data_IF_422371058556
#
_entry.id   IF_422371058556
#
_cell.length_a   1.000
_cell.length_b   1.000
_cell.length_c   1.000
_cell.angle_alpha   90.00
_cell.angle_beta   90.00
_cell.angle_gamma   90.00
#
_symmetry.space_group_name_H-M   'P 1'
#
loop_
_entity.id
_entity.type
_entity.pdbx_description
1 polymer ?
#
# COMPACT_ATOMS: atom_id res chain seq x y z
N UNK A 1 -1.25 -23.87 -30.39
CA UNK A 1 -1.72 -23.35 -28.98
C UNK A 1 -0.37 -23.47 -28.21
N UNK A 2 0.01 -22.00 -27.15
CA UNK A 2 1.15 -21.92 -26.39
C UNK A 2 1.37 -22.91 -25.19
N UNK A 3 2.31 -23.63 -25.15
CA UNK A 3 2.79 -24.49 -23.56
C UNK A 3 1.71 -23.53 -22.09
N UNK A 4 1.84 -22.10 -22.45
CA UNK A 4 0.89 -21.74 -21.19
C UNK A 4 -0.78 -21.64 -21.45
N UNK A 5 -0.69 -21.55 -22.48
CA UNK A 5 -2.52 -21.81 -22.91
C UNK A 5 -2.74 -23.30 -22.31
N UNK A 6 -2.07 -24.20 -22.87
CA UNK A 6 -2.76 -25.57 -22.27
C UNK A 6 -2.75 -25.71 -20.38
N UNK A 7 -1.93 -24.95 -19.77
CA UNK A 7 -1.23 -25.32 -18.67
C UNK A 7 -2.37 -24.52 -17.90
N UNK A 8 -2.54 -23.40 -18.34
CA UNK A 8 -4.21 -22.33 -17.73
C UNK A 8 -5.70 -23.69 -18.05
N UNK A 9 -5.60 -24.26 -19.23
CA UNK A 9 -6.57 -24.91 -19.30
C UNK A 9 -6.86 -26.62 -18.67
N UNK A 10 -5.68 -27.08 -18.43
CA UNK A 10 -5.30 -28.34 -17.47
C UNK A 10 -6.26 -27.75 -15.66
N UNK A 11 -5.54 -26.45 -15.53
CA UNK A 11 -5.89 -25.79 -13.82
C UNK A 11 -7.29 -25.46 -13.67
N UNK A 12 -8.23 -25.49 -14.91
CA UNK A 12 -9.47 -24.54 -15.09
C UNK A 12 -9.96 -26.16 -14.83
N UNK A 13 -9.97 -26.92 -15.87
CA UNK A 13 -10.50 -28.51 -15.76
C UNK A 13 -10.16 -29.09 -14.43
N UNK A 14 -9.20 -29.08 -13.72
CA UNK A 14 -9.01 -29.06 -12.27
C UNK A 14 -9.58 -28.59 -11.20
N UNK A 15 -9.68 -27.61 -11.34
CA UNK A 15 -10.80 -26.42 -10.29
C UNK A 15 -12.13 -26.81 -10.44
N UNK A 16 -12.40 -27.31 -12.75
CA UNK A 16 -14.44 -27.72 -12.20
C UNK A 16 -14.65 -29.08 -11.64
N UNK A 17 -13.42 -30.16 -11.46
CA UNK A 17 -13.82 -31.28 -11.36
C UNK A 17 -13.82 -31.49 -9.88
N UNK A 18 -12.92 -30.43 -9.11
CA UNK A 18 -12.90 -30.21 -7.42
C UNK A 18 -13.98 -29.47 -6.73
N UNK A 19 -14.86 -28.60 -7.68
CA UNK A 19 -15.94 -28.13 -7.93
C UNK A 19 -17.04 -28.77 -7.54
N UNK A 20 -17.04 -30.24 -8.60
CA UNK A 20 -18.00 -30.88 -8.48
C UNK A 20 -18.63 -31.45 -7.51
N UNK A 21 -16.85 -31.98 -7.43
CA UNK A 21 -16.93 -33.31 -5.89
C UNK A 21 -17.04 -32.37 -4.90
N UNK A 22 -16.66 -31.26 -4.45
CA UNK A 22 -17.57 -30.31 -3.43
C UNK A 22 -18.87 -30.27 -3.13
N UNK A 23 -19.67 -30.35 -4.61
CA UNK A 23 -21.19 -29.47 -4.63
C UNK A 23 -21.38 -28.26 -5.14
N UNK A 24 -20.27 -27.75 -5.54
CA UNK A 24 -20.11 -26.38 -6.03
C UNK A 24 -21.13 -25.76 -7.28
N UNK A 25 -21.81 -25.01 -7.32
CA UNK A 25 -21.80 -24.28 -8.86
C UNK A 25 -21.28 -23.42 -9.33
N UNK A 26 -20.38 -23.79 -9.86
CA UNK A 26 -19.59 -22.61 -10.89
C UNK A 26 -19.99 -21.53 -11.95
N UNK A 27 -20.59 -20.33 -11.25
CA UNK A 27 -21.14 -19.07 -11.62
C UNK A 27 -20.12 -18.47 -12.88
N UNK A 28 -18.68 -18.24 -12.39
CA UNK A 28 -18.04 -17.93 -13.20
C UNK A 28 -16.46 -17.75 -13.27
N UNK A 29 -15.86 -17.93 -14.08
CA UNK A 29 -14.32 -18.34 -14.41
C UNK A 29 -13.81 -16.94 -14.71
N UNK A 30 -12.71 -16.52 -14.04
CA UNK A 30 -11.66 -15.31 -14.06
C UNK A 30 -10.57 -15.99 -14.33
N UNK A 31 -9.87 -15.42 -15.34
CA UNK A 31 -8.36 -15.88 -15.98
C UNK A 31 -7.80 -14.67 -16.19
N UNK A 32 -6.57 -14.35 -15.77
CA UNK A 32 -5.39 -13.18 -16.11
C UNK A 32 -4.30 -14.33 -17.09
N UNK A 33 -4.54 -14.33 -18.57
CA UNK A 33 -3.68 -15.22 -19.42
C UNK A 33 -2.72 -14.27 -19.57
N UNK A 34 -1.58 -14.84 -19.91
CA UNK A 34 -0.32 -13.74 -21.00
C UNK A 34 0.42 -11.95 -20.37
N UNK A 35 -0.31 -12.39 -19.04
CA UNK A 35 0.21 -11.01 -18.18
C UNK A 35 1.57 -10.79 -17.47
N UNK A 36 2.09 -10.45 -17.56
CA UNK A 36 3.50 -10.32 -17.46
C UNK A 36 3.69 -9.70 -16.03
N UNK A 37 4.52 -11.27 -14.70
CA UNK A 37 4.51 -10.26 -13.47
C UNK A 37 4.93 -9.04 -13.16
N UNK A 38 5.53 -8.48 -14.37
CA UNK A 38 5.86 -6.38 -13.91
C UNK A 38 4.69 -5.64 -14.42
N UNK A 39 3.16 -6.10 -15.27
CA UNK A 39 1.83 -5.40 -15.37
C UNK A 39 1.68 -5.38 -14.10
N UNK A 40 1.30 -3.71 -13.55
CA UNK A 40 0.55 -3.51 -12.52
C UNK A 40 -0.82 -3.98 -12.31
N UNK A 41 -1.52 -4.16 -13.70
CA UNK A 41 -3.21 -4.38 -13.70
C UNK A 41 -3.44 -5.85 -14.00
N UNK A 42 -4.06 -6.33 -13.30
CA UNK A 42 -5.10 -7.68 -13.18
C UNK A 42 -6.38 -7.55 -13.72
N UNK A 43 -6.60 -7.70 -14.74
CA UNK A 43 -8.20 -7.58 -14.72
C UNK A 43 -8.94 -8.35 -14.44
N UNK A 44 -8.83 -9.88 -14.61
CA UNK A 44 -8.66 -11.16 -13.73
C UNK A 44 -9.46 -11.06 -12.39
N UNK A 45 -8.77 -10.65 -11.76
CA UNK A 45 -8.81 -10.20 -10.31
C UNK A 45 -9.64 -9.22 -9.91
N UNK A 46 -9.81 -7.85 -10.78
CA UNK A 46 -10.16 -6.92 -10.52
C UNK A 46 -11.81 -7.07 -10.83
N UNK A 47 -12.13 -7.77 -11.75
CA UNK A 47 -13.23 -8.30 -12.24
C UNK A 47 -13.86 -9.42 -10.79
N UNK A 48 -13.20 -10.43 -10.42
CA UNK A 48 -13.45 -10.72 -9.28
C UNK A 48 -13.85 -10.74 -8.09
N UNK A 49 -12.66 -9.40 -7.75
CA UNK A 49 -13.42 -8.36 -6.65
C UNK A 49 -14.53 -7.87 -6.34
N UNK A 50 -14.92 -7.40 -8.20
CA UNK A 50 -16.00 -6.93 -8.02
C UNK A 50 -16.90 -7.10 -7.99
N UNK A 51 -17.17 -8.62 -8.73
CA UNK A 51 -18.32 -9.13 -8.44
C UNK A 51 -18.42 -10.04 -7.21
N UNK A 52 -17.79 -10.30 -6.06
CA UNK A 52 -17.76 -10.19 -4.68
C UNK A 52 -18.05 -9.34 -4.23
N UNK A 53 -17.98 -8.26 -4.46
CA UNK A 53 -18.69 -6.65 -3.83
C UNK A 53 -20.35 -7.17 -4.29
N UNK A 54 -20.33 -7.44 -5.42
CA UNK A 54 -21.78 -7.59 -6.12
C UNK A 54 -22.34 -8.55 -5.19
N UNK A 55 -21.88 -9.73 -4.38
CA UNK A 55 -22.29 -10.76 -3.78
C UNK A 55 -22.74 -12.22 -5.23
N UNK A 56 -22.40 -11.83 -5.60
CA UNK A 56 -22.71 -12.87 -7.21
C UNK A 56 -22.15 -14.16 -6.61
N UNK A 57 -21.46 -14.78 -5.81
CA UNK A 57 -20.88 -15.79 -5.36
C UNK A 57 -20.28 -15.79 -3.80
N UNK A 58 -20.50 -16.70 -3.22
CA UNK A 58 -19.79 -17.58 -1.66
C UNK A 58 -18.47 -17.62 -1.54
N UNK A 59 -17.95 -18.10 -2.68
CA UNK A 59 -16.77 -19.27 -2.68
C UNK A 59 -15.96 -18.38 -3.91
N UNK A 60 -14.70 -18.39 -3.98
CA UNK A 60 -13.73 -18.33 -4.46
C UNK A 60 -12.53 -19.41 -4.38
N UNK A 61 -12.97 -20.27 -5.47
CA UNK A 61 -11.76 -21.25 -5.63
C UNK A 61 -10.60 -21.03 -6.48
N UNK A 62 -9.18 -21.45 -6.07
CA UNK A 62 -8.06 -20.93 -6.81
C UNK A 62 -6.80 -22.16 -6.98
N UNK A 63 -6.22 -22.29 -7.82
CA UNK A 63 -5.30 -23.85 -8.45
C UNK A 63 -4.54 -23.27 -6.96
N UNK A 64 -4.29 -22.08 -7.06
CA UNK A 64 -2.65 -21.78 -6.16
C UNK A 64 -2.83 -20.64 -5.40
N UNK A 65 -2.53 -20.01 -4.37
CA UNK A 65 -2.79 -18.66 -3.69
C UNK A 65 -1.83 -17.66 -4.17
N UNK A 66 -0.39 -18.14 -5.15
CA UNK A 66 0.34 -17.68 -5.35
C UNK A 66 -0.27 -17.17 -7.35
N UNK A 67 -1.74 -17.03 -7.41
CA UNK A 67 -2.23 -16.85 -8.39
C UNK A 67 -3.45 -15.76 -8.46
N UNK A 68 -3.27 -15.40 -6.86
CA UNK A 68 -4.27 -14.30 -6.41
C UNK A 68 -3.55 -13.23 -6.15
N UNK A 69 -1.90 -12.97 -5.43
CA UNK A 69 -1.29 -12.16 -5.22
C UNK A 69 0.04 -11.95 -5.58
N UNK A 70 0.76 -11.45 -5.87
CA UNK A 70 2.37 -10.80 -5.96
C UNK A 70 2.50 -11.03 -4.94
N UNK A 71 2.48 -10.25 -3.60
CA UNK A 71 3.18 -10.74 -2.57
C UNK A 71 2.43 -11.26 -1.66
N UNK A 72 2.92 -11.53 0.11
CA UNK A 72 2.21 -11.58 1.20
C UNK A 72 1.58 -10.64 2.05
N UNK A 73 1.65 -9.44 1.15
CA UNK A 73 0.13 -8.33 2.05
C UNK A 73 -0.45 -8.01 1.08
N UNK A 74 0.03 -8.05 -0.04
CA UNK A 74 -1.51 -8.00 -0.97
C UNK A 74 -2.28 -9.15 -0.95
N UNK A 75 -1.83 -10.23 -1.10
CA UNK A 75 -2.52 -11.75 -0.81
C UNK A 75 -3.48 -11.05 0.69
N UNK A 76 -2.64 -10.90 1.50
CA UNK A 76 -3.53 -10.52 3.08
C UNK A 76 -4.46 -9.57 2.70
N UNK A 77 -4.28 -8.70 2.12
CA UNK A 77 -5.37 -7.62 1.63
C UNK A 77 -6.58 -8.14 1.17
N UNK A 78 -6.70 -8.86 -0.08
CA UNK A 78 -7.14 -9.38 -0.65
C UNK A 78 -8.77 -10.54 0.20
N UNK A 79 -7.55 -11.40 0.90
CA UNK A 79 -8.48 -12.11 1.84
C UNK A 79 -8.91 -11.49 3.35
N UNK A 80 -8.79 -10.33 3.33
CA UNK A 80 -9.72 -9.49 4.19
C UNK A 80 -10.53 -8.34 3.45
N UNK A 81 -10.49 -8.29 2.19
CA UNK A 81 -11.39 -8.00 1.32
C UNK A 81 -12.52 -8.86 1.32
N UNK A 82 -12.21 -10.48 0.66
CA UNK A 82 -13.19 -10.98 0.69
C UNK A 82 -13.99 -11.82 2.49
N UNK A 83 -13.31 -11.72 2.95
CA UNK A 83 -13.96 -12.25 4.79
C UNK A 83 -14.60 -11.15 4.52
N UNK A 84 -14.29 -9.87 4.59
CA UNK A 84 -15.13 -8.69 4.89
C UNK A 84 -16.77 -8.81 4.08
N UNK A 85 -16.72 -9.40 3.43
CA UNK A 85 -17.70 -9.32 2.14
C UNK A 85 -18.19 -11.27 2.25
N UNK A 86 -18.06 -11.76 3.31
CA UNK A 86 -18.12 -13.27 3.75
C UNK A 86 -17.62 -14.12 2.38
N UNK A 87 -17.25 -14.12 1.55
CA UNK A 87 -16.98 -14.61 0.69
C UNK A 87 -15.44 -16.28 1.02
N UNK A 88 -15.78 -17.13 1.26
CA UNK A 88 -14.96 -17.83 1.04
C UNK A 88 -13.71 -18.35 -0.20
N UNK A 89 -12.47 -19.20 0.57
CA UNK A 89 -11.65 -18.72 -0.08
C UNK A 89 -11.12 -20.30 -0.14
N UNK A 90 -10.83 -20.73 -1.33
CA UNK A 90 -10.08 -22.60 -1.24
C UNK A 90 -9.23 -22.22 -1.99
N UNK A 91 -7.81 -22.82 -1.72
CA UNK A 91 -6.65 -22.72 -2.32
C UNK A 91 -6.47 -24.43 -2.26
N UNK A 92 -6.54 -24.92 -3.67
CA UNK A 92 -6.32 -26.53 -4.00
C UNK A 92 -5.00 -27.31 -3.60
N UNK A 93 -4.25 -25.86 -4.39
CA UNK A 93 -2.42 -26.66 -4.09
C UNK A 93 -1.93 -26.56 -2.84
N UNK A 94 -2.03 -25.40 -2.07
CA UNK A 94 -2.11 -25.79 -0.52
C UNK A 94 -2.78 -26.24 0.55
N UNK A 95 -4.07 -26.67 0.03
CA UNK A 95 -5.00 -27.58 0.54
C UNK A 95 -5.53 -26.45 1.47
N UNK A 96 -5.57 -24.78 1.61
CA UNK A 96 -6.03 -23.86 2.31
C UNK A 96 -7.89 -24.10 1.86
N UNK A 97 -8.32 -23.99 2.96
CA UNK A 97 -9.84 -23.64 3.12
C UNK A 97 -10.02 -22.66 4.18
N UNK A 98 -10.79 -21.51 4.10
CA UNK A 98 -10.95 -20.28 5.30
C UNK A 98 -12.38 -20.61 5.71
N UNK A 99 -12.97 -21.46 5.65
CA UNK A 99 -14.23 -21.83 5.87
C UNK A 99 -14.07 -22.29 7.39
N UNK A 100 -12.62 -23.02 7.36
CA UNK A 100 -12.86 -23.38 8.50
C UNK A 100 -11.16 -23.07 9.75
N UNK A 101 -11.58 -23.93 10.90
CA UNK A 101 -10.43 -23.23 11.95
C UNK A 101 -8.94 -23.18 11.20
N UNK A 102 -8.48 -24.10 10.51
CA UNK A 102 -7.51 -24.61 10.06
C UNK A 102 -7.14 -23.11 8.94
N UNK A 103 -7.71 -22.84 7.77
CA UNK A 103 -7.60 -21.83 7.08
C UNK A 103 -7.43 -20.31 7.65
N UNK A 104 -8.61 -19.85 8.95
CA UNK A 104 -7.89 -18.91 9.76
C UNK A 104 -6.72 -18.69 10.49
N UNK A 105 -6.24 -20.03 10.94
CA UNK A 105 -5.22 -19.84 11.78
C UNK A 105 -3.53 -19.92 10.45
N UNK A 106 -4.36 -20.35 9.13
CA UNK A 106 -3.51 -20.39 8.17
C UNK A 106 -3.18 -18.62 7.62
N UNK A 107 -4.40 -18.19 7.92
CA UNK A 107 -4.18 -16.85 7.72
C UNK A 107 -3.41 -15.58 8.86
N UNK A 108 -3.54 -16.03 9.58
CA UNK A 108 -3.17 -15.51 10.98
C UNK A 108 -1.44 -15.79 11.01
N UNK A 109 -0.36 -17.02 10.50
CA UNK A 109 0.83 -17.34 10.53
C UNK A 109 1.36 -16.77 9.41
N UNK A 110 0.62 -16.24 8.27
CA UNK A 110 0.89 -15.40 7.00
C UNK A 110 0.95 -14.30 7.08
N UNK A 111 -0.01 -13.55 8.07
CA UNK A 111 0.16 -12.33 8.86
C UNK A 111 1.39 -12.26 9.46
N UNK A 112 1.45 -12.95 10.22
CA UNK A 112 2.72 -12.40 11.10
C UNK A 112 4.08 -12.58 10.51
N UNK A 113 4.17 -13.72 9.75
CA UNK A 113 5.20 -13.54 8.31
C UNK A 113 5.30 -12.31 7.73
N UNK A 114 4.71 -11.58 7.36
CA UNK A 114 4.73 -10.54 6.54
C UNK A 114 4.98 -9.42 7.32
N UNK A 115 4.83 -9.21 8.60
CA UNK A 115 4.75 -8.84 9.38
C UNK A 115 6.44 -8.60 9.87
N UNK A 116 6.80 -9.90 10.66
CA UNK A 116 8.57 -10.12 10.38
C UNK A 116 9.10 -9.50 9.12
N UNK A 117 8.92 -9.85 8.26
CA UNK A 117 9.18 -9.38 6.90
C UNK A 117 9.43 -7.65 6.66
N UNK A 118 8.13 -6.99 6.93
CA UNK A 118 8.45 -5.56 7.05
C UNK A 118 9.82 -5.03 8.62
N UNK A 119 9.48 -5.97 9.83
CA UNK A 119 10.18 -4.94 10.38
C UNK A 119 11.38 -5.54 10.31
N UNK A 120 11.63 -6.78 9.83
CA UNK A 120 13.45 -7.34 9.06
C UNK A 120 13.74 -5.98 8.36
N UNK A 121 13.34 -5.61 7.10
CA UNK A 121 13.61 -3.92 6.59
C UNK A 121 13.85 -3.20 6.67
N UNK A 122 12.76 -2.75 8.23
CA UNK A 122 12.67 -1.45 8.36
C UNK A 122 13.64 -1.01 9.93
N UNK A 123 14.10 -2.18 10.24
CA UNK A 123 14.75 -2.05 11.35
C UNK A 123 16.18 -1.22 11.17
N UNK A 124 17.09 -2.18 9.92
CA UNK A 124 18.25 -1.53 9.40
C UNK A 124 17.92 -0.17 8.82
N UNK A 125 16.78 0.17 8.12
CA UNK A 125 16.73 1.68 7.63
C UNK A 125 16.93 2.64 8.58
N UNK A 126 15.60 2.58 9.65
CA UNK A 126 15.72 3.01 11.22
C UNK A 126 17.40 2.88 11.84
N UNK A 127 18.01 1.67 12.04
CA UNK A 127 19.31 2.05 12.68
C UNK A 127 20.40 2.90 11.61
N UNK A 128 20.19 3.00 10.24
CA UNK A 128 21.01 3.71 9.47
C UNK A 128 20.09 5.35 9.35
N UNK A 129 19.42 5.98 9.44
CA UNK A 129 19.13 7.07 9.73
C UNK A 129 19.21 7.39 11.20
N UNK A 130 19.19 6.46 12.68
CA UNK A 130 19.62 7.08 13.58
C UNK A 130 20.73 7.53 13.63
N UNK A 131 21.79 6.91 12.89
CA UNK A 131 23.44 7.04 12.75
C UNK A 131 23.29 8.15 11.88
N UNK A 132 23.03 7.90 10.82
CA UNK A 132 22.82 9.79 9.69
C UNK A 132 22.96 11.23 10.32
N UNK A 133 21.89 10.65 11.74
CA UNK A 133 21.34 12.06 12.05
C UNK A 133 22.27 11.97 13.35
N UNK A 134 22.57 11.27 14.14
CA UNK A 134 24.09 11.19 15.13
C UNK A 134 25.36 12.07 14.56
N UNK A 135 25.45 11.51 12.96
CA UNK A 135 26.67 12.33 12.60
C UNK A 135 26.46 13.59 12.11
N UNK A 136 25.52 14.43 12.03
CA UNK A 136 24.79 15.16 11.59
C UNK A 136 24.48 15.21 10.38
N UNK A 137 24.21 13.93 9.58
CA UNK A 137 23.98 14.00 8.29
C UNK A 137 22.60 14.43 8.23
N UNK A 138 22.05 15.56 7.07
CA UNK A 138 21.04 15.52 7.07
C UNK A 138 20.10 14.79 6.16
N UNK A 139 18.97 13.60 6.33
CA UNK A 139 17.92 13.06 5.67
C UNK A 139 16.81 13.55 5.50
N UNK A 140 16.29 13.21 3.96
CA UNK A 140 15.75 13.89 3.53
C UNK A 140 15.88 14.50 2.47
N UNK A 141 14.92 15.43 1.81
CA UNK A 141 15.66 16.48 0.88
C UNK A 141 16.27 17.65 1.52
N UNK A 142 17.40 18.04 1.14
CA UNK A 142 18.32 19.14 1.39
C UNK A 142 17.29 20.31 1.59
N UNK A 143 17.86 21.39 2.97
CA UNK A 143 16.61 22.69 2.58
C UNK A 143 17.33 23.91 1.76
N UNK A 144 16.27 24.44 1.10
CA UNK A 144 16.49 25.31 0.76
C UNK A 144 17.57 26.41 0.92
N UNK A 145 18.71 26.83 0.31
CA UNK A 145 19.67 27.61 0.52
C UNK A 145 18.65 29.11 0.03
N UNK A 146 18.15 29.99 0.87
CA UNK A 146 17.54 30.96 0.65
C UNK A 146 17.60 32.05 1.96
N UNK A 147 17.32 32.50 1.71
CA UNK A 147 17.38 34.25 2.52
C UNK A 147 15.83 33.95 3.06
N UNK A 148 15.19 33.67 4.11
CA UNK A 148 13.71 33.32 4.65
C UNK A 148 13.75 34.97 5.17
N UNK A 149 14.26 35.64 5.64
CA UNK A 149 14.08 37.34 6.03
C UNK A 149 13.74 37.85 5.17
N UNK A 150 14.20 38.39 3.45
CA UNK A 150 14.40 38.69 2.86
C UNK A 150 13.21 38.39 2.09
N UNK A 151 13.04 36.95 2.28
CA UNK A 151 11.44 36.57 1.08
C UNK A 151 10.11 37.12 2.11
N UNK A 152 10.31 37.33 3.47
CA UNK A 152 9.12 37.85 4.38
C UNK A 152 9.27 39.25 3.84
N UNK A 153 10.19 39.48 3.83
CA UNK A 153 10.21 41.36 4.21
C UNK A 153 9.62 41.38 2.57
N UNK A 154 10.27 41.41 1.27
CA UNK A 154 9.41 40.99 0.02
C UNK A 154 7.81 40.76 0.12
N UNK A 155 7.40 39.52 0.68
CA UNK A 155 6.02 40.03 0.95
C UNK A 155 5.24 40.50 1.45
N UNK A 156 5.84 41.39 2.50
CA UNK A 156 5.73 42.29 3.11
C UNK A 156 5.23 43.76 3.08
N UNK A 157 6.68 44.00 1.65
CA UNK A 157 6.11 45.38 0.58
C UNK A 157 5.18 45.11 -0.57
N UNK A 158 4.35 43.83 -0.19
CA UNK A 158 3.07 43.95 -1.06
C UNK A 158 3.58 43.04 -2.54
N UNK A 159 4.76 42.46 -2.68
CA UNK A 159 4.77 41.50 -3.98
C UNK A 159 4.17 40.45 -3.77
N UNK A 160 4.02 39.98 -5.01
CA UNK A 160 3.37 38.81 -5.08
C UNK A 160 3.87 37.61 -5.27
N UNK A 161 3.21 36.46 -4.94
CA UNK A 161 4.00 35.17 -4.44
C UNK A 161 4.20 34.86 -5.78
N UNK A 162 4.17 34.55 -7.05
CA UNK A 162 4.63 34.48 -7.91
C UNK A 162 6.17 35.18 -8.51
N UNK A 163 6.04 37.05 -8.54
CA UNK A 163 7.50 37.48 -8.19
C UNK A 163 8.26 37.51 -7.18
N UNK A 164 8.20 37.03 -5.91
CA UNK A 164 8.77 36.76 -4.87
C UNK A 164 9.38 35.10 -5.15
N UNK A 165 8.71 34.15 -5.77
CA UNK A 165 9.25 33.04 -6.09
C UNK A 165 10.44 33.41 -7.06
N UNK A 166 9.89 33.88 -8.05
CA UNK A 166 11.17 34.32 -9.68
C UNK A 166 12.28 34.59 -8.72
N UNK A 167 12.02 35.90 -7.99
CA UNK A 167 13.58 36.66 -7.56
C UNK A 167 14.37 36.33 -6.42
N UNK A 168 13.75 35.02 -6.07
CA UNK A 168 14.80 34.11 -4.83
C UNK A 168 14.69 32.54 -5.90
N UNK A 169 14.62 32.74 -7.02
CA UNK A 169 14.63 31.45 -7.58
C UNK A 169 13.75 30.22 -7.02
N UNK A 170 13.01 30.25 -6.24
CA UNK A 170 12.21 29.00 -5.89
C UNK A 170 10.94 28.97 -5.84
N UNK A 171 10.28 27.55 -5.75
CA UNK A 171 8.64 27.57 -6.29
C UNK A 171 7.51 28.39 -5.34
N UNK A 172 6.42 28.57 -6.26
CA UNK A 172 5.97 29.41 -5.45
C UNK A 172 5.00 28.70 -4.22
N UNK A 173 5.10 27.35 -4.08
CA UNK A 173 4.54 26.58 -3.02
C UNK A 173 5.60 26.77 -1.93
N UNK A 174 6.97 26.47 -2.22
CA UNK A 174 7.82 27.14 -1.21
C UNK A 174 7.39 28.82 -0.65
N UNK A 175 7.43 29.51 -1.70
CA UNK A 175 7.16 30.96 -0.76
C UNK A 175 5.89 30.84 0.03
N UNK A 176 4.67 29.86 -0.25
CA UNK A 176 3.26 29.76 0.20
C UNK A 176 3.59 29.20 1.77
N UNK A 177 4.79 28.50 1.83
CA UNK A 177 4.87 27.74 3.03
C UNK A 177 6.11 28.37 3.63
N UNK A 178 7.16 29.63 3.46
CA UNK A 178 7.71 29.97 4.19
C UNK A 178 7.07 31.51 5.12
N UNK A 179 5.85 32.06 4.21
CA UNK A 179 4.43 32.68 4.29
C UNK A 179 3.81 32.17 5.80
N UNK A 180 2.60 30.74 5.54
CA UNK A 180 2.22 29.91 6.74
C UNK A 180 3.43 29.79 7.88
N UNK A 181 4.39 29.72 7.84
CA UNK A 181 5.28 29.22 8.62
C UNK A 181 5.88 30.90 9.44
N UNK A 182 5.94 32.20 9.59
CA UNK A 182 6.19 33.08 9.69
C UNK A 182 5.25 33.97 10.20
N UNK A 183 3.79 33.38 9.66
CA UNK A 183 2.39 34.28 10.55
C UNK A 183 2.07 32.83 11.28
N UNK A 184 2.14 31.96 11.45
CA UNK A 184 2.27 30.66 12.33
C UNK A 184 2.70 31.32 13.97
N UNK A 185 3.89 31.33 13.59
CA UNK A 185 4.91 31.96 14.64
C UNK A 185 4.95 33.40 15.53
N UNK A 186 3.97 34.27 14.73
CA UNK A 186 3.68 35.34 14.97
C UNK A 186 2.69 35.82 15.98
N UNK A 187 1.67 34.39 16.39
CA UNK A 187 0.57 34.41 17.09
C UNK A 187 0.79 33.10 18.57
N UNK A 188 2.19 32.54 18.42
CA UNK A 188 2.64 31.49 19.47
C UNK A 188 3.26 32.23 20.51
N UNK A 189 3.62 33.47 20.36
CA UNK A 189 4.70 34.37 21.22
C UNK A 189 4.02 34.80 22.62
N UNK A 190 2.62 34.44 22.80
CA UNK A 190 1.97 34.31 24.00
C UNK A 190 1.28 33.32 24.84
N UNK A 191 2.42 32.64 25.27
CA UNK A 191 2.28 31.84 26.39
C UNK A 191 3.83 31.79 27.14
N UNK A 192 3.31 32.64 28.11
CA UNK A 192 4.47 32.70 29.16
C UNK A 192 4.31 30.83 30.26
N UNK A 193 5.24 30.55 29.84
CA UNK A 193 5.67 29.22 30.86
C UNK A 193 6.99 29.72 31.84
N UNK A 194 6.79 29.66 33.14
CA UNK A 194 7.56 30.64 34.20
C UNK A 194 7.81 28.67 34.15
N UNK A 195 9.29 28.48 34.15
CA UNK A 195 9.78 27.34 34.71
C UNK A 195 10.26 27.94 36.04
N UNK A 196 9.16 27.25 37.24
CA UNK A 196 9.57 27.03 38.84
C UNK A 196 10.72 26.14 38.88
N UNK A 197 12.36 26.17 39.22
CA UNK A 197 12.91 25.45 39.30
C UNK A 197 12.33 24.68 40.66
N UNK A 198 13.09 23.02 40.86
CA UNK A 198 13.65 22.92 42.56
C UNK A 198 13.89 21.66 41.84
#
# INVERSE_FOLDING_TARGET
>A
MSTTDQHVASQVYDLRRFAEDRGFEVVKEYSDVGISGTKARRPGLDALIADARQRKFTVVLVAAFDRVARSTKHFLHVMDELDSLGVQFISRRENIDTSGPMGRLFLTLISSIAELESDLIREPVRAGMRRARLEGRQIGRARLDVDREQVVTDLRSGMSLTATARNHGISRASVCRQKRCFFSNSTKSRCGISRIGE
#
